data_IF_706443799100
#
_entry.id   IF_706443799100
#
_cell.length_a   1.000
_cell.length_b   1.000
_cell.length_c   1.000
_cell.angle_alpha   90.00
_cell.angle_beta   90.00
_cell.angle_gamma   90.00
#
_symmetry.space_group_name_H-M   'P 1'
#
loop_
_entity.id
_entity.type
_entity.pdbx_description
1 polymer ?
#
# COMPACT_ATOMS: atom_id res chain seq x y z
N UNK A 1 6.72 -26.57 3.85
CA UNK A 1 7.66 -26.19 3.76
C UNK A 1 7.65 -26.27 5.52
N UNK A 2 9.00 -26.87 5.99
CA UNK A 2 9.79 -27.02 7.43
C UNK A 2 10.02 -25.68 7.55
N UNK A 3 9.85 -24.38 8.44
CA UNK A 3 10.66 -23.71 8.73
C UNK A 3 12.14 -23.56 9.83
N UNK A 4 12.21 -24.48 10.80
CA UNK A 4 13.16 -24.95 10.92
C UNK A 4 14.15 -25.35 10.03
N UNK A 5 14.33 -25.47 8.93
CA UNK A 5 15.28 -25.99 8.23
C UNK A 5 15.83 -25.09 7.70
N UNK A 6 15.22 -23.80 7.23
CA UNK A 6 15.27 -22.41 6.95
C UNK A 6 15.84 -21.75 7.65
N UNK A 7 17.83 -21.73 7.45
CA UNK A 7 18.26 -21.19 8.52
C UNK A 7 19.15 -20.02 7.51
N UNK A 8 20.27 -19.46 8.03
CA UNK A 8 21.65 -18.70 7.11
C UNK A 8 22.37 -19.79 6.80
N UNK A 9 22.53 -21.10 7.19
CA UNK A 9 23.47 -22.37 6.55
C UNK A 9 22.53 -23.13 5.47
N UNK A 10 21.25 -22.68 4.87
CA UNK A 10 20.33 -23.35 4.31
C UNK A 10 19.85 -22.42 3.10
N UNK A 11 19.64 -21.20 3.49
CA UNK A 11 19.59 -19.88 2.41
C UNK A 11 20.65 -19.04 2.73
N UNK A 12 21.56 -18.74 1.66
CA UNK A 12 22.90 -18.12 1.53
C UNK A 12 22.98 -17.02 0.53
N UNK A 13 23.18 -15.60 1.10
CA UNK A 13 23.09 -14.88 -0.26
C UNK A 13 24.54 -14.19 0.03
N UNK A 14 25.41 -14.41 -1.39
CA UNK A 14 26.99 -13.97 -2.09
C UNK A 14 26.79 -12.72 -2.77
N UNK A 15 27.85 -11.75 -2.36
CA UNK A 15 28.58 -10.92 -3.31
C UNK A 15 29.67 -11.25 -3.94
N UNK A 16 29.55 -12.34 -4.98
CA UNK A 16 30.52 -13.08 -5.76
C UNK A 16 31.07 -14.18 -4.18
N UNK A 17 31.95 -14.03 -4.13
CA UNK A 17 32.91 -15.14 -3.11
C UNK A 17 32.06 -14.89 -1.61
N UNK A 18 31.80 -13.67 -1.40
CA UNK A 18 31.63 -12.79 0.08
C UNK A 18 30.05 -13.21 0.98
N UNK A 19 30.17 -14.16 1.78
CA UNK A 19 28.77 -14.04 1.91
C UNK A 19 28.09 -12.62 3.05
N UNK A 20 26.75 -12.49 2.49
CA UNK A 20 26.42 -11.29 3.26
C UNK A 20 25.39 -11.88 4.05
N UNK A 21 26.34 -11.10 5.58
CA UNK A 21 25.71 -11.76 6.76
C UNK A 21 24.19 -10.90 6.78
N UNK A 22 22.95 -11.52 7.69
CA UNK A 22 21.71 -11.14 7.28
C UNK A 22 21.22 -12.88 8.31
N UNK A 23 19.54 -12.48 8.50
CA UNK A 23 18.76 -13.28 9.20
C UNK A 23 17.70 -13.63 8.05
N UNK A 24 17.21 -15.28 8.49
CA UNK A 24 16.07 -15.94 7.82
C UNK A 24 15.26 -16.14 8.55
N UNK A 25 13.70 -15.17 8.45
CA UNK A 25 12.54 -15.64 9.27
C UNK A 25 11.10 -16.17 7.63
N UNK A 26 10.48 -17.45 8.49
CA UNK A 26 9.46 -17.43 7.92
C UNK A 26 8.05 -17.30 7.92
N UNK A 27 7.19 -16.77 7.54
CA UNK A 27 5.93 -16.91 7.94
C UNK A 27 5.08 -17.75 7.18
N UNK A 28 4.47 -18.68 7.19
CA UNK A 28 3.47 -19.67 6.32
C UNK A 28 4.73 -20.67 5.26
N UNK A 29 4.62 -19.87 4.30
CA UNK A 29 5.18 -20.49 3.17
C UNK A 29 5.61 -19.57 2.22
N UNK A 30 6.56 -18.13 2.82
CA UNK A 30 7.14 -17.34 2.48
C UNK A 30 8.34 -17.33 3.42
N UNK A 31 9.73 -17.62 3.19
CA UNK A 31 10.79 -17.61 3.73
C UNK A 31 11.37 -15.87 2.93
N UNK A 32 12.03 -15.13 4.31
CA UNK A 32 12.20 -13.74 4.19
C UNK A 32 13.91 -13.75 4.64
N UNK A 33 15.63 -13.33 3.59
CA UNK A 33 15.98 -12.87 4.20
C UNK A 33 15.89 -11.53 4.56
N UNK A 34 17.09 -10.92 5.54
CA UNK A 34 16.92 -9.93 5.90
C UNK A 34 18.42 -9.60 5.83
N UNK A 35 18.89 -8.78 4.80
CA UNK A 35 20.97 -8.60 4.86
C UNK A 35 20.77 -7.42 6.28
N UNK A 36 21.74 -7.82 7.33
CA UNK A 36 22.00 -7.38 8.52
C UNK A 36 22.52 -5.57 8.26
N UNK A 37 22.90 -5.30 6.51
CA UNK A 37 23.19 -3.81 6.16
C UNK A 37 22.74 -3.84 4.80
N UNK A 38 22.53 -2.91 3.75
CA UNK A 38 21.70 -2.75 2.89
C UNK A 38 22.89 -2.83 1.95
N UNK A 39 22.35 -4.07 0.90
CA UNK A 39 23.12 -4.32 -0.14
C UNK A 39 23.47 -3.14 -0.98
N UNK A 40 24.65 -3.10 -1.34
CA UNK A 40 25.29 -2.45 -2.21
C UNK A 40 24.62 -1.83 -3.77
N UNK A 41 25.01 -0.94 -4.25
CA UNK A 41 23.99 -0.70 -5.25
C UNK A 41 24.77 -0.54 -7.08
N UNK A 42 23.58 -0.97 -7.50
CA UNK A 42 24.67 -2.02 -8.88
C UNK A 42 25.76 -3.20 -8.98
N UNK A 43 24.93 -4.40 -7.71
CA UNK A 43 25.88 -4.82 -7.56
C UNK A 43 25.06 -6.25 -7.65
N UNK A 44 25.94 -7.33 -8.24
CA UNK A 44 25.72 -8.96 -8.73
C UNK A 44 25.46 -9.20 -7.12
N UNK A 45 24.40 -10.14 -6.97
CA UNK A 45 23.97 -11.18 -5.80
C UNK A 45 23.40 -12.47 -6.32
N UNK A 46 23.92 -13.33 -5.62
CA UNK A 46 23.83 -15.09 -5.92
C UNK A 46 23.09 -15.37 -4.54
N UNK A 47 21.90 -15.49 -4.72
CA UNK A 47 21.13 -16.48 -3.63
C UNK A 47 20.46 -17.69 -4.31
N UNK A 48 21.03 -18.14 -2.71
CA UNK A 48 21.35 -19.96 -2.84
C UNK A 48 20.55 -20.34 -1.54
N UNK A 49 19.44 -22.07 -2.05
CA UNK A 49 18.96 -22.42 -1.07
C UNK A 49 19.34 -23.51 -1.31
N UNK A 50 19.75 -24.50 -0.17
CA UNK A 50 20.45 -25.56 -0.56
C UNK A 50 19.70 -27.28 -0.03
N UNK A 51 19.82 -27.89 -0.46
CA UNK A 51 19.15 -29.34 -0.18
C UNK A 51 18.86 -29.27 1.23
N UNK A 52 19.27 -28.71 2.09
CA UNK A 52 19.26 -29.20 3.58
C UNK A 52 17.72 -28.45 3.70
N UNK A 53 16.55 -27.82 3.17
CA UNK A 53 15.68 -27.12 3.51
C UNK A 53 14.74 -28.29 3.09
N UNK A 54 14.07 -28.50 4.21
CA UNK A 54 13.13 -29.46 4.12
C UNK A 54 11.33 -29.52 4.50
N UNK A 55 10.45 -30.07 3.42
CA UNK A 55 9.03 -29.72 3.84
C UNK A 55 8.43 -30.42 5.13
N UNK A 56 7.16 -30.51 5.38
CA UNK A 56 6.80 -30.59 6.73
C UNK A 56 6.70 -32.28 6.76
N UNK A 57 6.79 -32.91 5.95
CA UNK A 57 7.05 -34.34 6.00
C UNK A 57 8.36 -34.65 5.80
N UNK A 58 9.62 -34.20 6.26
CA UNK A 58 10.64 -33.99 6.12
C UNK A 58 11.12 -34.30 5.32
N UNK A 59 11.08 -34.19 3.39
CA UNK A 59 11.67 -34.41 2.67
C UNK A 59 12.39 -33.10 1.95
N UNK A 60 13.51 -33.57 2.01
CA UNK A 60 14.41 -32.36 1.65
C UNK A 60 14.33 -31.72 -0.03
N UNK A 61 14.77 -31.07 -0.24
CA UNK A 61 14.75 -30.64 -1.82
C UNK A 61 16.42 -31.19 -2.24
N UNK A 62 15.73 -31.49 -3.58
CA UNK A 62 16.44 -32.46 -4.74
C UNK A 62 17.70 -31.79 -5.13
N UNK A 63 17.18 -30.52 -5.27
CA UNK A 63 19.08 -29.46 -5.61
C UNK A 63 19.03 -28.22 -5.33
N UNK A 64 20.02 -28.03 -5.27
CA UNK A 64 20.19 -26.25 -4.50
C UNK A 64 19.45 -25.52 -5.40
N UNK A 65 18.39 -24.47 -5.22
CA UNK A 65 18.05 -23.31 -5.60
C UNK A 65 18.90 -22.39 -6.01
N UNK A 66 19.18 -22.06 -7.06
CA UNK A 66 20.47 -20.79 -7.33
C UNK A 66 19.90 -19.75 -8.31
N UNK A 67 19.90 -18.24 -7.50
CA UNK A 67 19.50 -17.24 -8.83
C UNK A 67 20.00 -16.16 -8.60
N UNK A 68 20.45 -15.34 -9.40
CA UNK A 68 21.42 -14.13 -9.47
C UNK A 68 20.47 -13.01 -9.35
N UNK A 69 20.33 -11.62 -9.05
CA UNK A 69 19.92 -10.30 -9.15
C UNK A 69 21.03 -9.35 -8.88
N UNK A 70 20.88 -8.25 -9.55
CA UNK A 70 21.63 -7.13 -9.63
C UNK A 70 20.73 -6.23 -9.30
N UNK A 71 21.30 -5.44 -7.70
CA UNK A 71 20.67 -4.20 -6.98
C UNK A 71 21.15 -3.12 -7.68
N UNK A 72 19.67 -2.02 -7.82
CA UNK A 72 19.73 -0.52 -8.36
C UNK A 72 21.20 -0.12 -8.42
N UNK A 73 21.63 0.83 -9.29
CA UNK A 73 22.44 1.81 -8.70
C UNK A 73 22.49 2.95 -8.33
N UNK A 74 20.93 3.10 -8.02
CA UNK A 74 20.20 4.40 -7.01
C UNK A 74 20.24 3.68 -5.65
N UNK A 75 20.51 3.66 -4.49
CA UNK A 75 20.04 3.57 -3.54
C UNK A 75 18.70 4.48 -3.25
N UNK A 76 17.65 3.72 -2.93
CA UNK A 76 16.21 4.57 -2.61
C UNK A 76 16.25 4.99 -1.33
N UNK A 77 15.99 6.22 -0.93
CA UNK A 77 15.98 6.84 0.15
C UNK A 77 14.24 6.90 0.47
N UNK A 78 14.78 7.86 1.72
CA UNK A 78 13.49 6.78 2.79
C UNK A 78 13.58 5.32 3.48
N UNK A 79 12.41 5.47 3.99
CA UNK A 79 11.83 4.19 4.89
C UNK A 79 11.82 3.05 4.04
N UNK A 80 11.82 1.75 4.49
CA UNK A 80 11.22 0.47 3.18
C UNK A 80 9.82 1.09 2.67
N UNK A 81 9.28 0.60 1.76
CA UNK A 81 7.74 0.65 1.32
C UNK A 81 6.95 -0.31 2.18
N UNK A 82 5.84 -0.03 2.62
CA UNK A 82 4.64 -0.46 3.13
C UNK A 82 4.03 -1.56 2.41
N UNK A 83 4.05 -2.86 2.74
CA UNK A 83 3.69 -4.00 1.95
C UNK A 83 2.12 -4.27 1.88
N UNK A 84 1.64 -3.92 1.44
CA UNK A 84 -0.18 -3.63 0.80
C UNK A 84 -0.27 -5.26 1.19
N UNK A 85 0.19 -6.33 0.71
CA UNK A 85 -0.68 -7.88 0.37
C UNK A 85 -1.28 -7.56 -0.31
N UNK A 86 -2.73 -7.89 -0.31
CA UNK A 86 -3.83 -8.91 -0.87
C UNK A 86 -4.44 -7.11 -1.17
N UNK A 87 -4.46 -6.55 -0.17
CA UNK A 87 -5.38 -4.87 -0.44
C UNK A 87 -4.51 -4.34 -1.31
N UNK A 88 -3.42 -4.71 -1.66
CA UNK A 88 -2.89 -4.13 -3.52
C UNK A 88 -3.27 -4.17 -4.43
N UNK A 89 -4.61 -5.08 -4.61
CA UNK A 89 -4.92 -5.75 -5.53
C UNK A 89 -6.64 -4.58 -6.00
N UNK A 90 -6.75 -3.81 -4.88
CA UNK A 90 -7.91 -2.97 -4.47
C UNK A 90 -7.69 -1.46 -5.03
N UNK A 91 -8.62 -0.56 -5.71
CA UNK A 91 -8.17 0.89 -5.50
C UNK A 91 -8.77 1.47 -4.66
N UNK A 92 -9.86 0.89 -4.10
CA UNK A 92 -10.87 0.82 -2.78
C UNK A 92 -10.91 -0.28 -1.89
N UNK A 93 -10.57 -0.26 -0.85
CA UNK A 93 -11.12 -1.10 -0.09
C UNK A 93 -12.02 -0.74 1.37
N UNK A 94 -12.43 -1.16 1.57
CA UNK A 94 -13.78 -0.48 2.68
C UNK A 94 -14.25 -1.91 3.15
N UNK A 95 -14.60 -1.30 4.59
CA UNK A 95 -15.52 -2.12 5.57
C UNK A 95 -16.46 -2.28 5.96
N UNK A 96 -17.34 -1.01 5.58
CA UNK A 96 -18.55 -0.80 6.47
C UNK A 96 -19.56 -0.48 4.76
N UNK A 97 -19.13 0.64 4.30
CA UNK A 97 -19.34 1.56 3.22
C UNK A 97 -18.97 1.62 2.02
N UNK A 98 -19.11 1.63 0.70
CA UNK A 98 -18.21 2.55 -0.14
C UNK A 98 -19.44 2.90 -0.94
N UNK A 99 -19.76 4.57 -1.34
CA UNK A 99 -20.98 5.21 -1.88
C UNK A 99 -20.28 6.05 -3.05
N UNK A 100 -20.76 6.48 -3.81
CA UNK A 100 -21.23 7.45 -5.11
C UNK A 100 -22.13 8.05 -5.17
N UNK A 101 -22.18 9.45 -5.21
CA UNK A 101 -22.96 10.40 -5.73
C UNK A 101 -22.56 10.60 -7.15
N UNK A 102 -23.16 9.85 -8.31
CA UNK A 102 -23.06 9.85 -9.55
C UNK A 102 -22.76 10.99 -10.36
N UNK A 103 -22.16 10.56 -11.81
CA UNK A 103 -20.65 10.16 -11.99
C UNK A 103 -19.32 9.73 -11.34
N UNK A 104 -18.86 9.01 -10.58
CA UNK A 104 -17.37 9.05 -10.36
C UNK A 104 -16.66 8.33 -11.86
N UNK A 105 -15.50 8.44 -12.11
CA UNK A 105 -14.86 7.44 -12.74
C UNK A 105 -13.71 6.72 -12.00
N UNK A 106 -13.73 5.70 -11.69
CA UNK A 106 -12.78 4.36 -11.00
C UNK A 106 -11.59 3.85 -12.14
N UNK A 107 -10.73 3.68 -12.02
CA UNK A 107 -9.88 2.78 -12.73
C UNK A 107 -9.60 1.81 -11.65
N UNK A 108 -10.03 0.31 -11.61
CA UNK A 108 -9.21 -0.72 -10.97
C UNK A 108 -10.54 -1.43 -9.94
N UNK A 109 -10.24 -2.36 -9.09
CA UNK A 109 -11.04 -3.23 -8.26
C UNK A 109 -11.36 -2.60 -7.42
N UNK A 110 -12.85 -2.92 -7.14
CA UNK A 110 -13.42 -2.37 -5.43
C UNK A 110 -13.83 -3.25 -4.35
N UNK A 111 -13.32 -3.15 -3.34
CA UNK A 111 -13.97 -4.31 -2.18
C UNK A 111 -14.02 -3.63 -1.04
N UNK A 112 -15.26 -4.45 -0.49
CA UNK A 112 -15.78 -4.48 0.72
C UNK A 112 -16.00 -5.56 1.46
N UNK A 113 -15.73 -5.51 2.47
CA UNK A 113 -15.73 -6.59 3.84
C UNK A 113 -15.35 -5.91 4.89
N UNK A 114 -16.55 -6.39 5.95
CA UNK A 114 -17.36 -7.97 6.00
C UNK A 114 -18.89 -7.16 5.68
N UNK A 115 -18.97 -5.69 5.09
CA UNK A 115 -20.32 -5.54 4.14
C UNK A 115 -20.65 -6.00 3.57
N UNK A 116 -21.47 -5.82 3.32
CA UNK A 116 -22.19 -6.66 2.33
C UNK A 116 -22.66 -5.94 0.59
N UNK A 117 -22.32 -6.66 -0.02
CA UNK A 117 -22.87 -5.84 -1.12
C UNK A 117 -24.16 -4.94 -1.14
N UNK A 118 -24.82 -4.67 -0.56
CA UNK A 118 -26.07 -3.92 -0.33
C UNK A 118 -25.31 -2.36 -0.30
N UNK A 119 -24.43 -2.38 1.07
CA UNK A 119 -23.52 -1.28 1.21
C UNK A 119 -22.50 -0.85 0.47
N UNK A 120 -22.64 -0.67 -1.69
CA UNK A 120 -22.43 -0.39 -2.39
C UNK A 120 -23.50 0.56 -3.13
N UNK A 121 -23.30 1.95 -2.85
CA UNK A 121 -24.52 3.03 -2.73
C UNK A 121 -24.31 3.90 -4.34
N UNK A 122 -25.36 4.03 -4.94
CA UNK A 122 -24.92 5.14 -6.24
C UNK A 122 -24.25 4.65 -7.80
N UNK A 123 -23.90 3.18 -7.09
CA UNK A 123 -22.90 2.24 -8.32
C UNK A 123 -23.93 2.03 -9.31
N UNK A 124 -25.10 2.03 -9.31
CA UNK A 124 -25.92 0.61 -10.41
C UNK A 124 -25.38 -0.41 -10.56
N UNK A 125 -25.30 -1.45 -9.41
CA UNK A 125 -24.30 -2.17 -9.37
C UNK A 125 -25.11 -3.36 -10.24
N UNK A 126 -24.20 -4.26 -11.67
CA UNK A 126 -25.26 -5.29 -12.12
C UNK A 126 -23.92 -6.43 -11.77
N UNK A 127 -24.54 -7.53 -10.97
CA UNK A 127 -24.06 -8.51 -10.73
C UNK A 127 -23.56 -9.48 -11.94
N UNK A 128 -22.04 -10.09 -11.83
CA UNK A 128 -22.16 -11.05 -12.78
C UNK A 128 -21.50 -12.30 -12.13
N UNK A 129 -22.13 -13.36 -12.27
CA UNK A 129 -22.44 -14.59 -11.77
C UNK A 129 -23.07 -14.35 -10.49
N UNK A 130 -21.82 -15.04 -9.23
CA UNK A 130 -21.84 -14.68 -7.88
C UNK A 130 -20.65 -14.05 -7.23
N UNK A 131 -19.93 -14.26 -8.12
CA UNK A 131 -18.57 -13.74 -7.43
C UNK A 131 -18.14 -12.37 -7.54
N UNK A 132 -18.58 -11.50 -8.53
CA UNK A 132 -18.40 -10.27 -8.55
C UNK A 132 -19.72 -9.34 -9.27
N UNK A 133 -19.19 -8.00 -9.08
CA UNK A 133 -20.28 -7.22 -9.80
C UNK A 133 -19.74 -5.85 -10.60
N UNK A 134 -20.45 -5.51 -11.67
CA UNK A 134 -19.85 -4.18 -12.19
C UNK A 134 -20.65 -2.78 -12.52
N UNK A 135 -19.88 -2.39 -12.68
CA UNK A 135 -20.96 -0.70 -12.81
C UNK A 135 -20.45 0.50 -13.54
N UNK A 136 -21.20 0.98 -14.61
CA UNK A 136 -20.70 1.80 -16.02
C UNK A 136 -19.93 3.04 -15.21
N UNK A 137 -19.59 2.81 -13.95
CA UNK A 137 -18.44 3.98 -13.37
C UNK A 137 -17.20 3.15 -12.82
N UNK A 138 -17.11 2.14 -13.20
CA UNK A 138 -15.79 1.31 -12.60
C UNK A 138 -15.42 0.84 -13.75
N UNK A 139 -13.95 0.93 -14.05
CA UNK A 139 -12.81 0.15 -15.29
C UNK A 139 -12.29 -0.69 -14.08
N UNK A 140 -12.91 -1.41 -13.97
CA UNK A 140 -12.45 -3.13 -13.14
C UNK A 140 -13.85 -3.52 -12.51
N UNK A 141 -14.22 -4.29 -11.49
CA UNK A 141 -15.16 -5.15 -10.46
C UNK A 141 -15.11 -4.90 -9.36
N UNK A 142 -16.52 -4.92 -8.60
CA UNK A 142 -16.70 -5.11 -7.18
C UNK A 142 -17.25 -6.02 -6.76
N UNK A 143 -16.63 -6.06 -5.05
CA UNK A 143 -16.72 -7.13 -4.75
C UNK A 143 -17.06 -6.94 -3.41
N UNK A 144 -18.19 -8.07 -2.74
CA UNK A 144 -19.08 -7.70 -1.53
C UNK A 144 -18.01 -8.74 -0.68
N UNK A 145 -18.98 -8.82 0.31
CA UNK A 145 -18.61 -9.96 1.45
C UNK A 145 -19.56 -11.11 1.79
N UNK A 146 -21.00 -11.01 0.42
CA UNK A 146 -21.77 -11.89 0.78
C UNK A 146 -21.85 -12.53 -0.58
N UNK A 147 -20.73 -11.92 -1.24
CA UNK A 147 -20.55 -13.07 -2.58
C UNK A 147 -19.94 -14.02 -2.84
N UNK A 148 -20.26 -15.28 -3.36
CA UNK A 148 -19.59 -16.97 -2.82
C UNK A 148 -17.90 -16.83 -2.91
N UNK A 149 -17.69 -17.95 -2.44
CA UNK A 149 -16.31 -18.16 -2.57
C UNK A 149 -15.19 -18.46 -3.94
N UNK A 150 -14.36 -17.80 -4.15
CA UNK A 150 -12.94 -17.36 -3.18
C UNK A 150 -13.24 -15.62 -2.82
N UNK A 151 -14.18 -15.11 -3.43
CA UNK A 151 -14.64 -13.50 -3.70
C UNK A 151 -14.38 -13.32 -2.28
N UNK A 152 -15.13 -14.07 -0.69
CA UNK A 152 -15.54 -13.46 0.52
C UNK A 152 -14.09 -13.74 1.37
N UNK A 153 -13.70 -15.20 0.62
CA UNK A 153 -12.21 -15.37 1.61
C UNK A 153 -11.07 -14.33 0.72
N UNK A 154 -11.36 -14.00 -0.01
CA UNK A 154 -10.29 -12.98 -0.77
C UNK A 154 -10.54 -11.63 0.23
N UNK A 155 -11.33 -11.28 -0.18
CA UNK A 155 -11.45 -10.08 0.50
C UNK A 155 -10.99 -10.24 2.30
N UNK A 156 -11.56 -11.45 3.10
CA UNK A 156 -11.18 -11.31 3.87
C UNK A 156 -9.79 -11.02 4.46
N UNK A 157 -8.96 -11.82 3.55
CA UNK A 157 -7.66 -11.49 4.03
C UNK A 157 -6.96 -10.14 3.32
N UNK A 158 -7.61 -9.90 2.31
CA UNK A 158 -6.87 -7.74 1.59
C UNK A 158 -7.74 -7.16 2.74
N UNK A 159 -9.00 -6.93 3.68
CA UNK A 159 -8.95 -6.54 4.67
C UNK A 159 -7.71 -6.95 5.65
N UNK A 160 -7.93 -7.96 6.30
CA UNK A 160 -6.43 -8.48 7.03
C UNK A 160 -4.95 -8.24 6.85
N UNK A 161 -4.75 -7.83 5.31
CA UNK A 161 -3.82 -7.08 4.50
C UNK A 161 -3.26 -5.45 5.01
N UNK A 162 -4.57 -5.04 4.73
CA UNK A 162 -4.91 -3.89 4.56
C UNK A 162 -4.90 -3.01 6.34
N UNK A 163 -5.40 -3.64 7.34
CA UNK A 163 -4.84 -3.47 9.24
C UNK A 163 -3.63 -4.00 9.36
N UNK A 164 -2.78 -4.62 8.70
CA UNK A 164 -1.61 -4.94 8.76
C UNK A 164 -0.17 -3.95 7.98
N UNK A 165 -0.87 -3.16 6.43
CA UNK A 165 -0.11 -2.62 6.31
C UNK A 165 -0.14 -1.23 7.27
N UNK A 166 -1.50 -0.94 7.76
CA UNK A 166 -2.08 0.19 8.61
C UNK A 166 -0.69 0.23 9.58
N UNK A 167 -0.71 -0.89 10.37
CA UNK A 167 0.13 -1.19 11.83
C UNK A 167 1.22 -0.74 11.07
N UNK A 168 1.96 -1.66 10.42
CA UNK A 168 3.07 -1.44 9.71
C UNK A 168 3.66 0.05 9.34
N UNK A 169 2.50 1.04 8.76
CA UNK A 169 3.06 2.04 8.14
C UNK A 169 2.93 3.21 10.09
N UNK A 170 1.89 2.63 10.59
CA UNK A 170 1.49 3.28 12.18
C UNK A 170 3.16 3.20 12.97
N UNK A 171 3.57 1.95 12.71
CA UNK A 171 4.72 1.93 13.64
C UNK A 171 6.13 1.81 13.54
N UNK A 172 6.15 2.63 12.38
CA UNK A 172 7.66 3.08 11.88
C UNK A 172 8.18 4.16 12.95
N UNK A 173 9.40 3.97 13.22
CA UNK A 173 9.46 4.24 14.97
C UNK A 173 10.75 5.54 14.67
N UNK A 174 11.32 6.06 13.66
CA UNK A 174 11.96 6.80 13.91
C UNK A 174 11.77 7.80 12.36
N UNK A 175 11.07 8.79 12.74
CA UNK A 175 10.86 10.01 11.75
C UNK A 175 12.23 10.67 11.70
N UNK A 176 12.10 11.24 10.07
CA UNK A 176 13.18 11.95 9.38
C UNK A 176 12.59 13.35 9.98
N UNK A 177 11.30 13.87 9.83
CA UNK A 177 10.72 14.77 10.47
C UNK A 177 9.49 15.02 11.44
N UNK A 178 9.45 15.64 12.27
CA UNK A 178 8.63 15.82 13.11
C UNK A 178 7.91 17.08 13.08
N UNK A 179 6.60 16.82 13.06
CA UNK A 179 5.50 18.20 12.77
C UNK A 179 5.69 19.11 11.99
N UNK A 180 6.10 18.69 11.08
CA UNK A 180 6.79 19.54 9.90
C UNK A 180 5.62 20.32 9.53
N UNK A 181 5.95 21.55 8.76
CA UNK A 181 4.73 22.56 8.94
C UNK A 181 4.14 22.71 10.10
N UNK A 182 3.94 22.24 11.15
CA UNK A 182 3.19 22.37 12.41
C UNK A 182 1.84 21.53 12.43
N UNK A 183 1.75 20.65 11.38
CA UNK A 183 0.92 20.36 10.40
C UNK A 183 -0.59 20.67 9.63
N UNK A 184 0.14 22.15 9.01
CA UNK A 184 -0.08 22.54 7.72
C UNK A 184 1.15 22.07 6.73
N UNK A 185 0.70 21.34 5.58
CA UNK A 185 2.37 21.18 4.73
C UNK A 185 1.95 22.02 3.52
N UNK A 186 0.45 22.55 2.78
CA UNK A 186 0.33 23.20 2.11
C UNK A 186 1.77 24.19 1.40
N UNK A 187 2.49 24.27 0.13
CA UNK A 187 3.31 25.20 -0.12
C UNK A 187 4.33 24.62 0.14
N UNK A 188 4.62 23.18 0.67
CA UNK A 188 6.10 23.07 1.08
C UNK A 188 6.64 21.66 -0.17
N UNK A 189 7.82 21.53 0.18
CA UNK A 189 8.15 20.12 -0.78
C UNK A 189 8.70 19.64 0.33
N UNK A 190 8.04 18.06 -0.18
CA UNK A 190 8.31 16.70 0.76
C UNK A 190 9.38 16.18 0.40
N UNK A 191 10.67 16.29 0.91
CA UNK A 191 11.45 15.16 0.32
C UNK A 191 11.41 13.33 1.03
N UNK A 192 11.57 12.37 0.18
CA UNK A 192 11.52 11.06 0.79
C UNK A 192 11.94 10.58 2.31
N UNK A 193 11.15 10.06 3.15
CA UNK A 193 11.14 10.29 4.44
C UNK A 193 10.31 9.64 5.46
N UNK A 194 10.38 9.48 6.32
CA UNK A 194 9.44 8.83 7.39
C UNK A 194 8.71 10.38 8.14
N UNK A 195 7.63 10.78 7.79
CA UNK A 195 7.49 11.84 8.85
C UNK A 195 6.35 11.44 9.50
N UNK A 196 6.26 12.00 11.06
CA UNK A 196 5.30 12.11 12.09
C UNK A 196 4.64 12.85 12.44
N UNK A 197 3.53 13.26 12.54
CA UNK A 197 2.68 14.43 13.24
C UNK A 197 2.11 13.85 15.13
N UNK A 198 2.20 14.89 15.21
CA UNK A 198 1.53 14.54 16.91
C UNK A 198 -0.18 14.95 16.55
N UNK A 199 -0.52 15.64 15.74
CA UNK A 199 -2.21 15.97 15.57
C UNK A 199 -2.14 15.40 14.26
N UNK A 200 -3.37 15.86 13.73
CA UNK A 200 -3.74 16.12 12.29
C UNK A 200 -2.47 17.25 11.26
N UNK A 201 -3.07 16.83 9.51
CA UNK A 201 -2.50 17.58 8.96
C UNK A 201 -3.63 18.12 7.90
N UNK A 202 -3.23 19.56 7.24
CA UNK A 202 -4.16 20.35 6.89
C UNK A 202 -3.65 20.32 5.32
N UNK A 203 -3.86 20.36 4.41
CA UNK A 203 -2.97 20.97 2.96
C UNK A 203 -4.20 22.24 1.94
N UNK A 204 -3.74 23.38 2.78
CA UNK A 204 -4.41 24.72 2.12
C UNK A 204 -3.78 25.30 1.27
N UNK A 205 -2.80 24.85 0.33
CA UNK A 205 -2.21 25.45 -0.91
C UNK A 205 -1.68 23.98 -1.72
N UNK A 206 -1.45 24.15 -2.64
CA UNK A 206 -0.53 22.94 -3.42
C UNK A 206 0.80 22.57 -2.72
N UNK A 207 1.09 21.42 -2.31
CA UNK A 207 1.97 20.69 -2.00
C UNK A 207 3.16 19.16 -2.94
N UNK A 208 3.94 19.89 -2.60
CA UNK A 208 4.97 18.84 -3.91
C UNK A 208 5.48 17.82 -3.12
N UNK A 209 5.66 16.64 -3.59
CA UNK A 209 6.44 15.23 -2.90
C UNK A 209 7.59 15.13 -4.10
N UNK A 210 8.92 15.33 -3.67
CA UNK A 210 10.28 15.35 -4.70
C UNK A 210 11.01 14.34 -4.46
N UNK A 211 11.25 13.33 -5.35
CA UNK A 211 12.66 11.87 -5.39
C UNK A 211 12.37 11.33 -6.12
N UNK A 212 12.98 10.43 -6.24
CA UNK A 212 13.49 9.95 -6.99
C UNK A 212 12.19 8.89 -7.51
N UNK A 213 12.41 7.64 -8.47
CA UNK A 213 11.41 6.55 -8.73
C UNK A 213 11.20 5.42 -7.88
N UNK A 214 12.30 5.41 -6.76
CA UNK A 214 12.12 4.30 -5.70
C UNK A 214 12.41 4.74 -4.42
N UNK A 215 11.90 5.92 -4.57
CA UNK A 215 12.49 6.71 -2.75
C UNK A 215 10.34 6.30 -2.52
N UNK A 216 10.80 6.55 -0.91
CA UNK A 216 9.79 6.35 -0.10
C UNK A 216 9.15 7.73 0.59
N UNK A 217 7.98 7.41 1.05
CA UNK A 217 7.48 8.98 2.03
C UNK A 217 6.49 7.73 2.60
N UNK A 218 6.40 7.68 3.64
CA UNK A 218 5.56 7.35 4.87
C UNK A 218 5.17 8.94 5.30
N UNK A 219 3.84 9.39 5.61
CA UNK A 219 2.92 9.96 6.73
C UNK A 219 2.37 9.25 7.87
N UNK A 220 2.82 9.73 8.53
CA UNK A 220 2.13 9.20 10.38
C UNK A 220 1.42 10.03 10.33
N UNK A 221 -0.11 9.87 10.87
CA UNK A 221 -0.67 11.06 11.60
C UNK A 221 -1.71 10.39 12.63
N UNK A 222 -1.90 11.08 13.85
CA UNK A 222 -2.89 10.42 14.56
C UNK A 222 -4.15 11.01 14.77
N UNK A 223 -4.19 12.37 13.94
CA UNK A 223 -5.78 13.00 13.50
C UNK A 223 -6.13 12.67 12.24
N UNK A 224 -6.91 13.59 11.60
CA UNK A 224 -7.18 14.07 10.62
C UNK A 224 -6.48 14.34 9.31
N UNK A 225 -6.25 13.79 8.04
CA UNK A 225 -5.92 14.82 6.92
C UNK A 225 -7.34 15.37 6.43
N UNK A 226 -6.44 16.54 6.22
CA UNK A 226 -8.09 17.79 5.21
C UNK A 226 -7.00 18.16 3.94
N UNK A 227 -7.50 18.10 2.82
CA UNK A 227 -7.03 19.02 1.42
C UNK A 227 -8.69 19.81 1.40
N UNK A 228 -7.92 21.03 1.30
CA UNK A 228 -8.60 21.87 0.63
C UNK A 228 -9.20 21.82 -1.13
N UNK A 229 -10.24 22.95 -0.49
CA UNK A 229 -10.42 22.44 -2.35
C UNK A 229 -9.58 23.10 -3.39
N UNK A 230 -9.61 22.18 -4.58
CA UNK A 230 -8.84 23.04 -5.73
C UNK A 230 -7.37 22.67 -5.58
N UNK A 231 -6.85 22.24 -4.35
CA UNK A 231 -5.41 22.51 -4.06
C UNK A 231 -4.63 21.06 -4.68
N UNK A 232 -3.69 20.71 -5.12
CA UNK A 232 -2.99 19.92 -5.83
C UNK A 232 -1.99 18.86 -5.19
N UNK A 233 -1.62 17.75 -4.70
CA UNK A 233 -0.54 17.12 -4.60
C UNK A 233 0.39 16.63 -5.77
N UNK A 234 1.40 17.23 -6.09
CA UNK A 234 2.77 17.20 -7.34
C UNK A 234 3.23 15.98 -6.91
N UNK A 235 3.71 15.78 -8.18
CA UNK A 235 4.93 14.32 -8.14
C UNK A 235 6.06 15.09 -9.11
N UNK A 236 6.74 15.14 -8.09
CA UNK A 236 8.39 15.61 -8.92
C UNK A 236 9.90 14.90 -8.81
N UNK A 237 10.62 14.88 -9.34
CA UNK A 237 12.05 14.40 -9.56
C UNK A 237 11.93 12.68 -9.83
N UNK A 238 10.59 12.57 -10.52
CA UNK A 238 10.67 10.65 -10.56
C UNK A 238 9.48 10.36 -9.48
N UNK A 239 9.12 10.78 -8.96
CA UNK A 239 8.26 10.28 -7.63
C UNK A 239 7.10 9.28 -7.97
N UNK A 240 6.79 8.33 -7.27
CA UNK A 240 5.83 7.44 -7.65
C UNK A 240 4.66 7.48 -6.43
N UNK A 241 3.47 7.53 -7.00
CA UNK A 241 2.34 7.00 -6.38
C UNK A 241 2.46 6.42 -5.75
N UNK A 242 3.04 5.13 -6.48
CA UNK A 242 3.01 3.68 -5.37
C UNK A 242 4.17 3.52 -4.15
N UNK A 243 5.35 4.68 -3.91
CA UNK A 243 5.84 4.24 -2.72
C UNK A 243 5.49 5.51 -1.93
N UNK A 244 4.28 6.51 -1.83
CA UNK A 244 3.61 7.34 -1.33
C UNK A 244 2.37 6.92 -0.35
N UNK A 245 2.74 6.72 1.02
CA UNK A 245 2.10 6.04 1.82
C UNK A 245 1.51 6.97 3.15
N UNK A 246 0.19 7.60 3.41
CA UNK A 246 -0.97 8.34 4.06
C UNK A 246 -1.13 7.08 4.71
N UNK A 247 -1.32 7.03 6.45
CA UNK A 247 -1.13 6.46 7.25
C UNK A 247 -2.11 7.47 8.34
N UNK A 248 -3.29 7.52 8.35
CA UNK A 248 -4.40 8.64 8.77
C UNK A 248 -5.64 7.83 10.10
N UNK A 249 -5.16 8.25 11.27
CA UNK A 249 -5.89 7.98 12.23
C UNK A 249 -6.94 7.85 12.42
N UNK A 250 -7.24 8.95 12.46
CA UNK A 250 -8.57 10.38 11.89
C UNK A 250 -9.20 9.52 10.58
N UNK A 251 -10.14 10.54 9.85
CA UNK A 251 -11.21 10.97 8.87
C UNK A 251 -10.06 11.48 7.71
N UNK A 252 -10.11 11.60 6.52
CA UNK A 252 -9.85 11.85 5.59
C UNK A 252 -10.92 12.49 4.94
N UNK A 253 -10.31 13.53 4.31
CA UNK A 253 -11.16 14.71 3.77
C UNK A 253 -10.50 15.51 2.46
N UNK A 254 -10.68 15.41 0.95
CA UNK A 254 -10.18 15.53 -0.03
C UNK A 254 -11.38 16.70 -0.62
N UNK A 255 -10.71 17.82 -0.57
CA UNK A 255 -12.12 18.97 -0.95
C UNK A 255 -12.38 19.04 -2.49
N UNK A 256 -13.48 19.46 -2.71
CA UNK A 256 -13.70 19.42 -4.05
C UNK A 256 -12.72 20.18 -5.28
N UNK A 257 -12.72 19.51 -6.29
CA UNK A 257 -11.55 19.63 -7.08
C UNK A 257 -10.31 19.46 -7.06
N UNK A 258 -9.86 19.12 -6.17
CA UNK A 258 -8.87 18.63 -5.26
C UNK A 258 -8.26 17.22 -6.45
N UNK A 259 -6.72 17.76 -6.23
CA UNK A 259 -5.95 16.27 -6.84
C UNK A 259 -5.21 15.64 -5.45
N UNK A 260 -4.62 14.47 -5.44
CA UNK A 260 -4.44 13.83 -4.20
C UNK A 260 -3.41 12.80 -5.02
N UNK A 261 -2.02 12.29 -4.63
CA UNK A 261 -1.34 11.15 -4.75
C UNK A 261 -0.81 10.56 -3.99
N UNK A 262 -1.25 9.30 -4.09
CA UNK A 262 -0.78 8.54 -2.83
C UNK A 262 -1.53 7.27 -2.38
N UNK A 263 -1.22 6.17 -1.35
CA UNK A 263 -1.90 5.12 -0.93
C UNK A 263 -2.18 5.63 0.40
N UNK A 264 -3.55 5.55 0.59
CA UNK A 264 -4.30 5.98 2.15
C UNK A 264 -4.52 5.19 2.61
N UNK A 265 -4.08 4.89 4.54
CA UNK A 265 -4.33 3.77 4.80
C UNK A 265 -5.45 4.76 6.06
N UNK A 266 -6.69 4.65 6.01
CA UNK A 266 -7.51 5.46 7.17
C UNK A 266 -7.90 4.49 7.85
N UNK A 267 -7.95 4.85 9.45
CA UNK A 267 -8.53 4.05 9.91
C UNK A 267 -10.14 4.23 10.65
N UNK A 268 -10.73 5.41 9.68
CA UNK A 268 -12.09 5.97 10.12
C UNK A 268 -12.33 6.17 7.78
N UNK A 269 -13.06 7.00 7.85
CA UNK A 269 -13.27 7.57 6.64
C UNK A 269 -12.93 8.26 5.48
N UNK A 270 -13.25 8.23 4.33
CA UNK A 270 -12.07 8.61 3.19
C UNK A 270 -13.16 9.17 2.29
N UNK A 271 -13.47 10.63 2.38
CA UNK A 271 -14.35 11.37 1.42
C UNK A 271 -13.53 12.13 0.53
N UNK A 272 -13.75 11.84 -0.83
CA UNK A 272 -13.68 12.93 -1.87
C UNK A 272 -14.44 13.14 -2.52
N UNK A 273 -14.54 14.74 -2.12
CA UNK A 273 -15.25 15.96 -2.48
C UNK A 273 -15.88 15.90 -4.30
N UNK A 274 -17.25 16.72 -4.75
CA UNK A 274 -17.69 16.91 -6.17
C UNK A 274 -16.31 17.08 -7.00
N UNK A 275 -16.16 16.49 -7.68
CA UNK A 275 -15.16 16.21 -8.65
C UNK A 275 -13.25 16.15 -8.58
N UNK A 276 -13.10 16.17 -7.33
CA UNK A 276 -11.95 15.81 -6.67
C UNK A 276 -11.76 14.18 -7.65
N UNK A 277 -10.24 14.53 -7.86
CA UNK A 277 -9.21 13.33 -8.38
C UNK A 277 -8.16 12.58 -7.14
N UNK A 278 -8.09 11.19 -7.83
CA UNK A 278 -6.88 10.48 -6.46
C UNK A 278 -6.03 9.87 -7.70
N UNK A 279 -4.95 9.99 -7.60
CA UNK A 279 -3.75 8.69 -8.46
C UNK A 279 -3.50 7.91 -6.98
N UNK A 280 -4.17 6.67 -6.69
CA UNK A 280 -3.75 5.79 -5.79
C UNK A 280 -4.32 4.99 -5.14
N UNK A 281 -4.60 4.90 -4.04
CA UNK A 281 -5.27 3.85 -3.47
C UNK A 281 -6.83 4.05 -1.92
N UNK A 282 -7.59 4.25 -2.15
CA UNK A 282 -8.65 4.23 -0.85
C UNK A 282 -8.51 3.28 -0.07
N UNK A 283 -7.97 3.21 1.09
CA UNK A 283 -8.16 2.38 1.81
C UNK A 283 -8.62 2.23 3.50
N UNK A 284 -9.79 1.91 3.66
CA UNK A 284 -10.32 2.51 4.96
C UNK A 284 -10.93 1.40 5.76
N UNK A 285 -11.08 1.55 6.98
CA UNK A 285 -10.74 0.62 8.12
C UNK A 285 -13.01 1.47 8.09
N UNK A 286 -13.97 2.15 7.72
CA UNK A 286 -14.72 1.69 7.63
C UNK A 286 -15.33 2.40 6.01
N UNK A 287 -15.12 3.68 5.99
CA UNK A 287 -15.76 3.71 4.64
C UNK A 287 -15.56 4.61 3.60
N UNK A 288 -15.99 4.74 2.43
CA UNK A 288 -15.10 5.42 1.69
C UNK A 288 -16.57 6.46 0.72
N UNK A 289 -15.87 7.35 0.38
CA UNK A 289 -17.54 8.35 -0.16
C UNK A 289 -16.20 9.16 -1.29
N UNK A 290 -17.72 8.56 -2.38
CA UNK A 290 -17.43 9.93 -3.52
C UNK A 290 -18.31 10.46 -4.26
N UNK A 291 -17.81 11.64 -4.76
CA UNK A 291 -19.04 12.83 -5.22
C UNK A 291 -18.43 13.05 -6.69
N UNK A 292 -19.26 12.48 -7.70
CA UNK A 292 -18.18 12.63 -8.75
C UNK A 292 -16.59 12.64 -9.64
N UNK A 293 -16.22 11.80 -8.14
CA UNK A 293 -14.62 11.86 -8.22
C UNK A 293 -14.10 11.01 -9.04
N UNK A 294 -12.63 11.08 -9.59
CA UNK A 294 -12.04 10.62 -10.41
C UNK A 294 -10.80 9.12 -9.11
N UNK A 295 -11.04 8.39 -9.52
CA UNK A 295 -10.21 7.52 -8.40
C UNK A 295 -9.35 6.28 -9.54
N UNK A 296 -7.55 6.52 -10.14
CA UNK A 296 -6.74 5.55 -10.57
C UNK A 296 -5.50 5.20 -9.97
N UNK A 297 -6.20 3.38 -10.08
CA UNK A 297 -5.03 2.58 -9.66
C UNK A 297 -3.45 3.02 -10.21
N UNK A 298 -2.56 3.21 -8.87
CA UNK A 298 -1.27 3.30 -9.40
C UNK A 298 -1.15 3.05 -10.60
N UNK A 299 0.28 3.49 -11.45
CA UNK A 299 0.64 3.11 -12.58
C UNK A 299 2.02 1.58 -11.89
N UNK A 300 2.32 0.90 -12.60
CA UNK A 300 3.03 0.02 -12.15
C UNK A 300 4.31 0.30 -12.24
#
# INVERSE_FOLDING_TARGET
MNPATLTIATFTLNQGITSVAGTVTCNGTKATFTPDSNLAAGTPYTATITTGVQDLAGNELATNKVWNFTTGVTTAAGPDPVLLGAAGNYVILAKTAVSTVPASAITGDIGLSPAATSYFTGFSLTMVGTTSATSPQVTGSLYGADMTAPTSSNLTTAITNMSTAYTDAAGRPTPDFLNHGAGEIGGLTLLPGLYNWTTGVTISADVTISGGPNDVWIFQMPGNLTMSPAMNVFLSGGAKTKNIFWQVAGFVDIGTTAHFEGIILSQTSITLGTGASMNGRALADTAVHLDQSTVTTPAP
#
